data_IF_752192127141
#
_entry.id   IF_752192127141
#
_cell.length_a   1.000
_cell.length_b   1.000
_cell.length_c   1.000
_cell.angle_alpha   90.00
_cell.angle_beta   90.00
_cell.angle_gamma   90.00
#
_symmetry.space_group_name_H-M   'P 1'
#
loop_
_entity.id
_entity.type
_entity.pdbx_description
1 polymer ?
#
# COMPACT_ATOMS: atom_id res chain seq x y z
N UNK A 1 11.57 -8.94 -13.96
CA UNK A 1 12.33 -7.74 -13.74
C UNK A 1 11.50 -6.32 -13.98
N UNK A 2 10.55 -6.86 -15.30
CA UNK A 2 9.93 -5.53 -15.43
C UNK A 2 9.05 -5.05 -14.71
N UNK A 3 8.69 -5.78 -13.43
CA UNK A 3 7.35 -5.17 -12.85
C UNK A 3 7.67 -4.43 -11.16
N UNK A 4 8.90 -5.06 -10.82
CA UNK A 4 9.65 -4.42 -9.61
C UNK A 4 9.84 -2.98 -8.99
N UNK A 5 10.09 -2.46 -10.82
CA UNK A 5 10.95 -1.05 -11.19
C UNK A 5 9.29 -0.31 -11.25
N UNK A 6 8.23 -0.84 -12.02
CA UNK A 6 7.32 -0.01 -12.50
C UNK A 6 6.75 0.42 -10.84
N UNK A 7 6.71 -0.38 -9.89
CA UNK A 7 6.04 0.26 -8.59
C UNK A 7 6.95 1.03 -8.12
N UNK A 8 8.50 1.04 -8.16
CA UNK A 8 9.08 2.30 -7.72
C UNK A 8 8.84 3.10 -8.69
N UNK A 9 8.66 3.32 -10.18
CA UNK A 9 8.54 4.04 -10.84
C UNK A 9 7.15 5.44 -10.44
N UNK A 10 6.22 4.53 -10.11
CA UNK A 10 5.05 5.37 -9.51
C UNK A 10 5.52 6.08 -8.38
N UNK A 11 5.80 5.84 -7.40
CA UNK A 11 6.27 6.26 -5.80
C UNK A 11 7.50 7.53 -6.60
N UNK A 12 7.94 7.43 -7.60
CA UNK A 12 9.23 8.35 -7.67
C UNK A 12 8.42 8.87 -8.96
N UNK A 13 7.53 8.95 -9.42
CA UNK A 13 6.91 9.63 -10.38
C UNK A 13 6.21 10.58 -9.85
N UNK A 14 4.99 10.02 -8.76
CA UNK A 14 4.05 11.36 -7.69
C UNK A 14 5.05 12.29 -7.13
N UNK A 15 6.66 11.78 -6.39
CA UNK A 15 7.67 12.52 -6.10
C UNK A 15 7.41 13.52 -7.03
N UNK A 16 8.15 13.49 -8.27
CA UNK A 16 8.67 14.39 -9.05
C UNK A 16 7.69 15.40 -9.84
N UNK A 17 6.27 15.03 -9.47
CA UNK A 17 4.99 15.67 -10.43
C UNK A 17 4.60 16.96 -9.26
N UNK A 18 4.33 18.05 -9.84
CA UNK A 18 3.83 19.52 -9.71
C UNK A 18 3.91 19.39 -7.70
N UNK A 19 3.92 20.12 -7.18
CA UNK A 19 4.02 21.04 -6.12
C UNK A 19 3.39 20.06 -4.85
N UNK A 20 1.79 20.28 -5.55
CA UNK A 20 1.55 19.42 -4.18
C UNK A 20 1.96 17.57 -3.74
N UNK A 21 2.03 17.05 -5.19
CA UNK A 21 2.67 15.50 -4.94
C UNK A 21 3.85 15.74 -4.42
N UNK A 22 4.70 16.38 -4.45
CA UNK A 22 6.22 16.05 -4.17
C UNK A 22 6.03 16.83 -2.31
N UNK A 23 5.08 16.92 -1.96
CA UNK A 23 5.15 17.06 -0.67
C UNK A 23 4.76 15.88 0.10
N UNK A 24 4.30 14.95 -0.74
CA UNK A 24 3.71 13.83 -0.22
C UNK A 24 4.49 13.04 0.39
N UNK A 25 4.22 12.68 1.66
CA UNK A 25 5.26 12.02 2.71
C UNK A 25 5.05 10.37 2.12
N UNK A 26 3.77 10.12 2.55
CA UNK A 26 3.69 8.15 2.46
C UNK A 26 3.25 8.00 1.25
N UNK A 27 3.73 6.97 0.30
CA UNK A 27 3.17 5.92 -1.02
C UNK A 27 2.86 5.14 -0.73
N UNK A 28 1.79 4.15 -0.79
CA UNK A 28 1.54 2.91 -0.52
C UNK A 28 0.86 2.68 -2.07
N UNK A 29 1.58 1.80 -2.59
CA UNK A 29 1.04 0.88 -3.85
C UNK A 29 0.59 -0.34 -3.54
N UNK A 30 -1.11 -0.28 -4.17
CA UNK A 30 -1.37 -1.44 -3.98
C UNK A 30 -1.38 -2.17 -5.63
N UNK A 31 -2.12 -3.52 -5.86
CA UNK A 31 -3.25 -3.70 -6.73
C UNK A 31 -4.38 -3.37 -6.89
N UNK A 32 -5.38 -3.71 -7.95
CA UNK A 32 -6.39 -3.36 -8.57
C UNK A 32 -7.64 -3.63 -7.48
N UNK A 33 -7.09 -5.35 -6.72
CA UNK A 33 -7.83 -6.12 -6.35
C UNK A 33 -8.36 -5.49 -4.71
N UNK A 34 -7.39 -4.48 -4.75
CA UNK A 34 -7.51 -3.61 -3.06
C UNK A 34 -8.10 -2.43 -3.28
N UNK A 35 -8.98 -2.12 -2.71
CA UNK A 35 -10.18 -0.89 -2.31
C UNK A 35 -9.36 0.46 -1.70
N UNK A 36 -8.91 1.53 -2.71
CA UNK A 36 -8.04 2.17 -2.09
C UNK A 36 -8.67 3.28 -1.14
N UNK A 37 -10.20 3.38 -1.50
CA UNK A 37 -11.13 4.04 -0.34
C UNK A 37 -11.53 3.57 1.31
N UNK A 38 -10.93 2.18 1.01
CA UNK A 38 -11.29 1.28 2.22
C UNK A 38 -9.76 1.11 2.90
N UNK A 39 -10.02 1.74 4.19
CA UNK A 39 -8.37 2.05 5.15
C UNK A 39 -8.05 0.74 5.59
N UNK A 40 -9.15 0.13 5.71
CA UNK A 40 -8.98 -1.78 6.25
C UNK A 40 -8.68 -2.46 5.44
N UNK A 41 -9.06 -2.40 4.24
CA UNK A 41 -8.32 -3.36 3.00
C UNK A 41 -7.09 -2.73 2.24
N UNK A 42 -6.60 -1.42 2.84
CA UNK A 42 -5.02 -0.84 2.63
C UNK A 42 -4.49 -1.47 3.20
N UNK A 43 -5.03 -1.30 5.01
CA UNK A 43 -4.16 -1.81 6.12
C UNK A 43 -3.76 -3.49 5.84
N UNK A 44 -4.74 -4.26 5.37
CA UNK A 44 -4.83 -5.73 5.23
C UNK A 44 -3.53 -6.25 4.11
N UNK A 45 -3.83 -5.01 3.23
CA UNK A 45 -2.33 -5.62 1.46
C UNK A 45 -1.63 -4.99 2.71
N UNK A 46 -0.90 -3.71 3.12
CA UNK A 46 0.32 -3.70 3.90
C UNK A 46 0.74 -5.05 5.04
N UNK A 47 -0.13 -5.41 6.07
CA UNK A 47 0.07 -6.42 6.78
C UNK A 47 0.08 -7.88 6.32
N UNK A 48 -0.30 -8.23 4.76
CA UNK A 48 -0.42 -9.51 4.55
C UNK A 48 1.22 -9.52 3.47
N UNK A 49 1.15 -8.19 2.46
CA UNK A 49 1.97 -8.23 1.14
C UNK A 49 3.12 -7.54 1.64
N UNK A 50 3.50 -7.09 2.53
CA UNK A 50 4.85 -6.43 2.21
C UNK A 50 5.96 -7.11 3.91
N UNK A 51 7.09 -7.44 3.15
CA UNK A 51 8.19 -7.18 3.83
C UNK A 51 8.96 -6.02 3.96
N UNK A 52 9.04 -5.23 5.27
CA UNK A 52 9.50 -3.72 5.37
C UNK A 52 11.54 -3.86 4.57
N UNK A 53 11.92 -4.81 4.89
CA UNK A 53 13.10 -4.49 3.83
C UNK A 53 13.58 -4.73 2.48
N UNK A 54 12.13 -5.69 2.16
CA UNK A 54 12.22 -5.71 0.76
C UNK A 54 11.26 -4.58 0.08
N UNK A 55 10.34 -4.07 0.61
CA UNK A 55 9.18 -3.22 -0.21
C UNK A 55 8.94 -1.59 0.20
N UNK A 56 10.03 -1.56 1.07
CA UNK A 56 9.85 -0.08 1.59
C UNK A 56 10.49 0.70 0.85
N UNK A 57 10.81 1.96 0.35
CA UNK A 57 11.72 2.96 -0.24
C UNK A 57 11.81 3.94 0.81
N UNK A 58 12.86 4.73 1.40
CA UNK A 58 13.33 5.61 1.96
C UNK A 58 13.74 6.60 0.98
N UNK A 59 13.68 7.71 1.49
CA UNK A 59 14.37 8.81 0.42
C UNK A 59 14.68 10.12 1.57
N UNK A 60 15.75 10.18 2.05
CA UNK A 60 16.03 11.58 2.52
C UNK A 60 16.19 12.87 2.27
N UNK A 61 16.56 13.98 2.85
CA UNK A 61 17.18 15.28 2.15
C UNK A 61 16.11 15.60 1.17
N UNK A 62 14.35 15.31 1.06
CA UNK A 62 13.57 15.82 -0.01
C UNK A 62 13.01 17.13 1.32
N UNK A 63 12.30 17.95 -0.02
CA UNK A 63 11.30 18.84 0.27
C UNK A 63 9.47 18.69 0.81
N UNK A 64 9.36 18.79 1.92
CA UNK A 64 8.08 18.52 2.16
C UNK A 64 7.44 20.23 2.78
N UNK A 65 6.09 20.24 3.30
CA UNK A 65 5.42 21.34 3.46
C UNK A 65 6.10 21.63 4.57
N UNK A 66 6.10 23.41 4.96
CA UNK A 66 6.20 24.06 6.13
C UNK A 66 5.56 23.22 6.96
N UNK A 67 4.21 23.20 6.58
CA UNK A 67 3.34 22.92 8.38
C UNK A 67 3.96 21.21 8.45
N UNK A 68 5.01 20.40 7.73
CA UNK A 68 4.78 19.47 8.77
C UNK A 68 6.17 19.46 9.64
N UNK A 69 5.43 19.80 10.86
CA UNK A 69 6.27 19.67 12.26
C UNK A 69 6.89 18.46 12.36
N UNK A 70 6.59 17.22 12.25
CA UNK A 70 7.52 16.23 12.43
C UNK A 70 8.90 16.09 11.77
N UNK A 71 9.27 16.63 10.56
CA UNK A 71 10.59 17.01 10.00
C UNK A 71 11.45 17.44 11.60
N UNK A 72 12.60 17.08 11.02
CA UNK A 72 14.01 17.76 11.94
C UNK A 72 14.03 19.01 11.68
N UNK A 73 14.10 19.61 10.71
CA UNK A 73 14.30 20.97 9.75
C UNK A 73 12.93 21.55 8.83
N UNK A 74 12.26 22.95 9.19
CA UNK A 74 11.47 22.99 8.66
C UNK A 74 12.08 23.08 6.61
N UNK A 75 10.79 22.52 5.93
CA UNK A 75 11.00 22.64 4.63
C UNK A 75 11.69 20.94 4.07
N UNK A 76 12.79 20.63 5.21
CA UNK A 76 13.40 19.35 4.85
C UNK A 76 13.30 18.08 5.29
N UNK A 77 12.94 16.95 5.09
CA UNK A 77 12.30 16.00 5.53
C UNK A 77 12.64 14.45 4.94
N UNK A 78 11.97 13.45 4.85
CA UNK A 78 12.11 12.29 4.22
C UNK A 78 10.99 11.79 3.91
N UNK A 79 10.64 10.84 3.04
CA UNK A 79 9.52 10.53 2.34
C UNK A 79 9.61 8.49 2.08
N UNK A 80 8.54 8.11 2.49
CA UNK A 80 8.23 6.44 2.49
C UNK A 80 7.27 6.01 1.22
N UNK A 81 8.18 4.99 0.57
CA UNK A 81 6.91 4.74 -0.23
C UNK A 81 6.94 2.84 -0.37
N UNK A 82 5.96 2.45 0.54
CA UNK A 82 5.54 0.73 0.40
C UNK A 82 4.75 0.62 -0.51
N UNK A 83 5.27 -0.79 -0.80
CA UNK A 83 4.80 -2.10 -2.37
C UNK A 83 3.85 -2.95 -1.52
N UNK A 84 2.89 -2.26 -1.53
CA UNK A 84 2.10 -3.59 -1.32
C UNK A 84 1.34 -4.29 -1.72
N UNK A 85 1.45 -4.69 -3.04
CA UNK A 85 1.60 -5.39 -4.05
C UNK A 85 1.77 -6.48 -3.74
N UNK A 86 1.27 -7.99 -4.72
CA UNK A 86 1.42 -9.35 -4.92
C UNK A 86 2.96 -9.27 -5.64
N UNK A 87 3.41 -10.53 -4.78
CA UNK A 87 4.80 -10.74 -5.35
C UNK A 87 5.07 -11.60 -6.35
N UNK A 88 5.79 -11.24 -7.89
CA UNK A 88 6.09 -12.63 -8.46
C UNK A 88 6.98 -13.23 -8.12
N UNK A 89 6.83 -14.51 -9.12
CA UNK A 89 8.34 -15.09 -9.01
C UNK A 89 9.79 -14.54 -9.24
N UNK A 90 10.64 -14.48 -8.79
CA UNK A 90 11.63 -13.82 -8.52
C UNK A 90 12.04 -12.65 -7.40
N UNK A 91 11.21 -12.31 -7.10
CA UNK A 91 10.62 -11.32 -6.04
C UNK A 91 10.97 -12.05 -4.34
N UNK A 92 10.05 -13.02 -4.27
CA UNK A 92 10.14 -13.90 -3.22
C UNK A 92 10.37 -15.38 -3.49
N UNK A 93 11.14 -16.01 -2.72
CA UNK A 93 11.25 -17.77 -3.22
C UNK A 93 10.27 -18.41 -2.48
N UNK A 94 8.77 -17.92 -2.01
CA UNK A 94 7.95 -18.35 -1.45
C UNK A 94 6.68 -18.51 -2.58
N UNK A 95 6.34 -19.47 -2.43
CA UNK A 95 4.93 -19.53 -3.08
C UNK A 95 4.24 -18.69 -2.53
N UNK A 96 3.30 -17.35 -3.77
CA UNK A 96 2.54 -16.36 -3.11
C UNK A 96 1.01 -17.21 -3.02
N UNK A 97 0.76 -16.75 -1.69
CA UNK A 97 -0.35 -16.93 -1.10
C UNK A 97 -1.72 -16.47 -2.03
N UNK A 98 -2.95 -16.94 -1.86
CA UNK A 98 -4.30 -16.24 -2.76
C UNK A 98 -5.28 -15.73 -2.17
N UNK A 99 -5.44 -14.72 -2.24
CA UNK A 99 -6.77 -14.41 -1.23
C UNK A 99 -7.71 -15.34 -0.64
N UNK A 100 -8.30 -15.71 0.28
CA UNK A 100 -9.69 -16.54 0.60
C UNK A 100 -10.64 -15.56 0.02
N UNK A 101 -11.39 -15.82 -0.27
CA UNK A 101 -12.24 -15.47 -0.41
C UNK A 101 -13.69 -16.32 -0.64
N UNK A 102 -14.74 -15.80 0.18
CA UNK A 102 -16.08 -16.71 0.75
C UNK A 102 -16.84 -16.82 -0.69
N UNK A 103 -17.39 -18.16 -1.34
CA UNK A 103 -18.09 -17.86 -2.33
C UNK A 103 -19.57 -17.54 -1.91
N UNK A 104 -20.40 -16.93 -3.11
CA UNK A 104 -21.65 -16.52 -3.15
C UNK A 104 -22.82 -16.93 -2.17
N UNK A 105 -22.79 -18.38 -2.26
CA UNK A 105 -23.45 -19.56 -1.73
C UNK A 105 -23.24 -19.66 -0.14
N UNK A 106 -21.89 -19.23 -0.22
CA UNK A 106 -21.77 -19.02 1.94
C UNK A 106 -22.07 -17.87 2.43
N UNK A 107 -21.85 -16.99 1.37
CA UNK A 107 -21.95 -15.44 2.16
C UNK A 107 -23.71 -15.12 1.83
N UNK A 108 -24.73 -15.99 0.92
CA UNK A 108 -26.32 -15.50 1.05
C UNK A 108 -26.24 -16.46 2.95
N UNK A 109 -25.82 -17.78 2.79
CA UNK A 109 -26.22 -18.52 4.22
C UNK A 109 -25.61 -18.10 5.24
N UNK A 110 -23.90 -17.12 5.38
CA UNK A 110 -24.02 -16.55 6.50
C UNK A 110 -25.35 -15.01 6.80
N UNK A 111 -25.31 -14.82 5.84
CA UNK A 111 -26.30 -13.07 6.09
C UNK A 111 -27.87 -13.86 6.51
N UNK A 112 -27.96 -15.27 6.16
CA UNK A 112 -29.19 -15.36 6.51
C UNK A 112 -29.17 -15.40 8.22
N UNK A 113 -27.63 -16.60 8.58
CA UNK A 113 -27.68 -16.52 9.66
C UNK A 113 -27.26 -15.71 10.88
N UNK A 114 -26.89 -13.75 10.28
CA UNK A 114 -26.74 -12.64 10.79
C UNK A 114 -28.03 -12.30 10.76
N UNK A 115 -28.98 -12.46 10.43
CA UNK A 115 -30.67 -11.97 10.32
C UNK A 115 -31.17 -12.99 11.28
N UNK A 116 -30.81 -13.95 10.98
CA UNK A 116 -31.79 -14.87 12.44
C UNK A 116 -31.25 -14.64 13.78
N UNK A 117 -29.97 -14.04 13.64
CA UNK A 117 -29.30 -14.02 14.98
C UNK A 117 -29.39 -12.55 15.38
N UNK A 118 -30.34 -11.82 14.80
CA UNK A 118 -30.48 -10.36 15.02
C UNK A 118 -29.68 -9.48 15.23
N UNK A 119 -28.14 -9.82 15.20
CA UNK A 119 -27.01 -8.93 15.15
C UNK A 119 -27.17 -7.78 14.19
#
# INVERSE_FOLDING_TARGET
>A
LGDVYKRQRVMFGVWSFLRQFMYTKFIVVVDEDVNIRDWKEVIWAITTRVDPSRDTTLVDNTPIDYLDFASPVSGLGSKMGIDATNKWPGETDREWGRTITMTDEVKKRVDQIWQELGI
#
